data_IF_753073502412
#
_entry.id   IF_753073502412
#
_cell.length_a   1.000
_cell.length_b   1.000
_cell.length_c   1.000
_cell.angle_alpha   90.00
_cell.angle_beta   90.00
_cell.angle_gamma   90.00
#
_symmetry.space_group_name_H-M   'P 1'
#
loop_
_entity.id
_entity.type
_entity.pdbx_description
1 polymer ?
#
# COMPACT_ATOMS: atom_id res chain seq x y z
N UNK A 1 -22.64 -0.48 -5.51
CA UNK A 1 -21.74 0.01 -6.13
C UNK A 1 -21.51 1.41 -5.97
N UNK A 2 -20.45 2.21 -5.20
CA UNK A 2 -19.67 3.33 -5.13
C UNK A 2 -19.07 3.62 -6.41
N UNK A 3 -19.34 5.06 -6.95
CA UNK A 3 -18.66 5.32 -7.83
C UNK A 3 -17.34 5.20 -8.05
N UNK A 4 -16.73 4.37 -8.75
CA UNK A 4 -15.01 4.09 -8.91
C UNK A 4 -14.96 5.16 -9.46
N UNK A 5 -15.59 6.33 -10.10
CA UNK A 5 -15.56 7.17 -10.78
C UNK A 5 -15.22 8.49 -10.49
N UNK A 6 -14.56 8.91 -9.01
CA UNK A 6 -14.29 10.17 -8.90
C UNK A 6 -12.99 9.81 -9.54
N UNK A 7 -12.65 11.48 -10.37
CA UNK A 7 -11.76 11.00 -11.08
C UNK A 7 -9.93 11.65 -10.02
N UNK A 8 -10.41 11.47 -8.77
CA UNK A 8 -9.18 11.59 -7.86
C UNK A 8 -8.44 10.69 -7.45
N UNK A 9 -8.75 9.36 -7.70
CA UNK A 9 -8.60 7.97 -7.41
C UNK A 9 -8.56 7.59 -5.76
N UNK A 10 -9.66 7.15 -5.55
CA UNK A 10 -10.12 6.60 -4.31
C UNK A 10 -9.25 5.63 -4.10
N UNK A 11 -8.66 4.41 -4.62
CA UNK A 11 -7.80 3.39 -4.94
C UNK A 11 -6.81 3.83 -4.85
N UNK A 12 -5.68 2.73 -5.26
CA UNK A 12 -4.09 2.96 -5.48
C UNK A 12 -3.89 3.98 -6.43
N UNK A 13 -3.02 5.45 -6.58
CA UNK A 13 -3.26 6.35 -7.33
C UNK A 13 -1.98 6.31 -7.83
N UNK A 14 -0.85 5.83 -7.28
CA UNK A 14 0.51 6.24 -8.02
C UNK A 14 1.42 5.11 -8.10
N UNK A 15 2.40 5.41 -9.64
CA UNK A 15 3.38 4.45 -10.37
C UNK A 15 4.76 4.77 -9.87
N UNK A 16 5.48 4.05 -9.38
CA UNK A 16 7.30 4.55 -9.51
C UNK A 16 8.24 4.26 -10.76
N UNK A 17 9.09 4.80 -10.47
CA UNK A 17 10.29 4.48 -11.88
C UNK A 17 10.30 2.90 -12.05
N UNK A 18 10.36 2.12 -10.76
CA UNK A 18 10.63 1.03 -11.07
C UNK A 18 9.33 -0.12 -11.31
N UNK A 19 8.20 0.52 -11.60
CA UNK A 19 7.21 -0.36 -12.14
C UNK A 19 7.14 -0.88 -13.35
N UNK A 20 7.94 -1.06 -13.81
CA UNK A 20 8.55 -1.20 -15.06
C UNK A 20 7.17 -2.18 -15.93
N UNK A 21 6.59 -2.93 -16.00
CA UNK A 21 5.51 -3.95 -16.17
C UNK A 21 4.50 -3.00 -16.04
N UNK A 22 4.22 -2.44 -15.15
CA UNK A 22 3.10 -1.64 -14.70
C UNK A 22 2.98 -0.53 -15.96
N UNK A 23 3.89 0.33 -16.36
CA UNK A 23 4.44 0.96 -17.35
C UNK A 23 3.68 0.26 -18.77
N UNK A 24 4.45 -0.42 -19.13
CA UNK A 24 4.39 -1.38 -20.26
C UNK A 24 2.79 -1.84 -20.44
N UNK A 25 2.36 -2.39 -19.26
CA UNK A 25 0.43 -2.79 -19.73
C UNK A 25 -0.11 -1.67 -19.68
N UNK A 26 -0.19 -0.21 -18.70
CA UNK A 26 -0.53 0.66 -19.27
C UNK A 26 -0.48 1.62 -20.94
N UNK A 27 0.48 1.15 -21.55
CA UNK A 27 1.07 1.78 -22.72
C UNK A 27 0.23 0.26 -23.19
N UNK A 28 0.05 -0.94 -23.53
CA UNK A 28 -0.18 -1.82 -24.33
C UNK A 28 -1.87 -1.43 -24.26
N UNK A 29 -2.46 -1.35 -23.14
CA UNK A 29 -3.74 -0.86 -23.04
C UNK A 29 -4.17 0.91 -23.54
N UNK A 30 -3.24 1.00 -24.09
CA UNK A 30 -3.16 2.70 -24.65
C UNK A 30 -3.98 3.80 -23.57
N UNK A 31 -3.07 3.55 -22.36
CA UNK A 31 -3.70 4.31 -21.29
C UNK A 31 -2.35 5.60 -21.07
N UNK A 32 -2.55 6.51 -20.58
CA UNK A 32 -1.22 7.52 -20.33
C UNK A 32 -1.18 7.73 -18.68
N UNK A 33 0.24 8.10 -18.93
CA UNK A 33 0.25 9.07 -17.31
C UNK A 33 0.80 9.97 -17.18
N UNK A 34 0.96 10.93 -15.87
CA UNK A 34 1.22 12.39 -15.80
C UNK A 34 1.82 12.54 -14.50
N UNK A 35 2.53 12.92 -14.43
CA UNK A 35 4.01 13.22 -13.16
C UNK A 35 2.84 13.97 -11.70
N UNK A 36 2.89 13.32 -10.87
CA UNK A 36 2.52 13.88 -9.46
C UNK A 36 2.91 15.43 -9.44
N UNK A 37 2.47 16.15 -8.77
CA UNK A 37 2.91 17.56 -8.82
C UNK A 37 4.10 17.44 -7.69
N UNK A 38 5.37 17.88 -8.14
CA UNK A 38 6.74 17.75 -7.16
C UNK A 38 7.60 19.08 -8.02
N UNK A 39 7.53 18.82 -8.81
CA UNK A 39 8.44 20.10 -9.69
C UNK A 39 8.86 21.32 -8.93
N UNK A 40 7.75 22.17 -8.55
CA UNK A 40 7.88 23.31 -7.67
C UNK A 40 7.34 23.07 -6.32
N UNK A 41 8.08 24.03 -5.46
CA UNK A 41 7.45 24.30 -3.85
C UNK A 41 8.34 23.69 -2.81
N UNK A 42 7.45 23.75 -1.47
CA UNK A 42 8.31 22.97 -0.91
C UNK A 42 7.27 22.19 0.29
N UNK A 43 8.46 20.92 0.81
CA UNK A 43 7.44 19.85 1.83
C UNK A 43 7.46 20.74 3.19
N UNK A 44 6.03 20.43 3.76
CA UNK A 44 6.29 21.18 5.19
C UNK A 44 6.50 20.18 6.24
N UNK A 45 7.61 19.96 6.97
CA UNK A 45 7.60 19.10 8.19
C UNK A 45 7.41 19.36 9.27
N UNK A 46 6.60 19.11 10.03
CA UNK A 46 6.27 19.04 11.42
C UNK A 46 6.91 17.82 12.35
N UNK A 47 7.50 18.06 12.91
CA UNK A 47 8.30 16.95 14.23
C UNK A 47 8.74 17.77 15.20
N UNK A 48 7.46 16.99 16.22
CA UNK A 48 7.69 17.73 17.76
C UNK A 48 7.69 19.11 18.22
N UNK A 49 6.53 19.52 17.33
CA UNK A 49 5.98 20.64 17.36
C UNK A 49 6.58 21.72 16.83
N UNK A 50 7.69 21.35 15.87
CA UNK A 50 8.91 22.38 15.18
C UNK A 50 8.54 22.21 13.71
N UNK A 51 8.15 23.23 12.97
CA UNK A 51 7.82 23.38 11.45
C UNK A 51 8.87 23.46 10.70
N UNK A 52 9.17 23.47 9.72
CA UNK A 52 10.07 23.35 8.77
C UNK A 52 9.54 22.95 7.59
N UNK A 53 10.26 23.83 6.44
CA UNK A 53 10.19 23.87 4.63
C UNK A 53 11.39 22.96 4.32
N UNK A 54 11.07 22.19 3.70
CA UNK A 54 12.07 21.55 2.69
C UNK A 54 11.82 20.85 1.05
N UNK A 55 13.10 21.09 0.08
CA UNK A 55 12.66 20.77 -1.03
C UNK A 55 12.56 18.98 -1.02
N UNK A 56 11.55 18.76 -1.46
CA UNK A 56 11.42 17.13 -1.89
C UNK A 56 11.95 16.42 -2.69
N UNK A 57 13.31 15.96 -2.78
CA UNK A 57 13.95 14.75 -3.80
C UNK A 57 14.32 13.55 -2.92
N UNK A 58 14.74 12.62 -3.55
CA UNK A 58 15.13 11.54 -3.15
C UNK A 58 16.79 12.13 -1.91
N UNK A 59 16.74 11.41 -0.74
CA UNK A 59 18.14 11.84 -0.24
C UNK A 59 17.63 13.05 0.79
N UNK A 60 16.98 13.66 0.75
CA UNK A 60 16.24 14.93 0.87
C UNK A 60 16.70 15.00 2.89
N UNK A 61 17.42 15.55 3.16
CA UNK A 61 17.42 16.03 4.92
C UNK A 61 17.01 16.92 5.78
N UNK A 62 16.14 16.34 6.27
CA UNK A 62 15.28 17.14 7.12
C UNK A 62 15.71 17.67 8.16
N UNK A 63 15.66 19.62 8.29
CA UNK A 63 15.91 20.32 9.30
C UNK A 63 15.69 19.89 10.57
N UNK A 64 16.89 19.05 11.51
CA UNK A 64 16.77 18.44 12.78
C UNK A 64 17.52 18.69 13.34
N UNK A 65 18.56 18.71 14.50
CA UNK A 65 19.48 19.29 15.08
C UNK A 65 20.70 17.83 14.77
N UNK A 66 21.38 18.38 14.73
CA UNK A 66 22.78 17.68 14.16
C UNK A 66 23.32 16.30 14.90
N UNK A 67 22.74 15.78 16.20
CA UNK A 67 22.99 14.95 16.87
C UNK A 67 21.39 13.61 16.43
N UNK A 68 20.58 14.75 15.85
CA UNK A 68 19.50 13.78 15.52
C UNK A 68 19.65 13.07 14.14
N UNK A 69 20.20 14.00 13.52
CA UNK A 69 20.71 14.07 11.88
C UNK A 69 21.72 12.64 11.83
N UNK A 70 22.43 12.48 12.53
CA UNK A 70 23.43 11.53 12.82
C UNK A 70 22.96 10.12 13.10
N UNK A 71 21.85 10.33 14.58
CA UNK A 71 21.21 9.22 14.81
C UNK A 71 20.53 8.43 13.97
N UNK A 72 19.85 9.21 13.12
CA UNK A 72 18.89 9.35 12.08
C UNK A 72 19.60 8.15 10.55
N UNK A 73 20.66 9.05 10.56
CA UNK A 73 21.30 8.62 9.11
C UNK A 73 22.19 7.42 9.38
N UNK A 74 22.46 6.81 10.57
CA UNK A 74 23.35 5.68 10.81
C UNK A 74 22.25 4.84 11.38
N UNK A 75 21.05 4.95 11.45
CA UNK A 75 19.59 4.36 11.68
C UNK A 75 19.63 3.49 10.27
N UNK A 76 19.27 4.79 9.01
CA UNK A 76 19.03 4.56 7.96
C UNK A 76 20.40 3.14 7.64
N UNK A 77 21.70 3.71 7.14
CA UNK A 77 22.33 3.11 6.94
C UNK A 77 22.60 1.02 7.62
N UNK A 78 22.30 1.04 8.68
CA UNK A 78 22.05 0.02 9.26
C UNK A 78 20.81 -1.00 8.94
N UNK A 79 19.57 -0.29 8.69
CA UNK A 79 18.46 -0.70 7.95
C UNK A 79 18.89 -1.31 6.53
N UNK A 80 19.33 -0.40 6.24
CA UNK A 80 19.67 -0.69 4.58
C UNK A 80 20.54 -2.28 4.31
N UNK A 81 21.42 -1.98 5.06
CA UNK A 81 22.47 -2.53 5.11
C UNK A 81 22.15 -4.61 5.47
N UNK A 82 20.89 -4.04 6.59
CA UNK A 82 20.19 -5.28 6.97
C UNK A 82 19.30 -5.95 5.85
N UNK A 83 18.38 -5.13 5.33
CA UNK A 83 17.75 -5.16 3.88
C UNK A 83 18.47 -5.80 2.98
N UNK A 84 19.36 -5.05 2.41
CA UNK A 84 19.81 -5.49 1.20
C UNK A 84 20.46 -7.20 0.84
N UNK A 85 20.48 -7.96 2.66
CA UNK A 85 20.81 -8.76 2.57
C UNK A 85 19.94 -10.07 2.75
N UNK A 86 18.44 -9.78 2.77
CA UNK A 86 17.00 -10.78 2.39
C UNK A 86 16.92 -11.07 0.96
N UNK A 87 16.62 -12.25 1.50
CA UNK A 87 16.10 -13.29 0.11
C UNK A 87 14.92 -12.78 0.40
N UNK A 88 14.63 -12.40 -1.34
CA UNK A 88 13.36 -11.90 -1.93
C UNK A 88 12.77 -12.98 -2.79
N UNK A 89 13.55 -14.69 -2.25
CA UNK A 89 12.25 -15.09 -3.17
C UNK A 89 12.10 -16.28 -2.01
N UNK A 90 13.12 -16.49 -0.78
CA UNK A 90 12.64 -16.85 -0.04
C UNK A 90 13.00 -16.29 1.47
N UNK A 91 12.27 -15.16 2.08
CA UNK A 91 12.78 -14.50 3.14
C UNK A 91 13.39 -15.19 4.42
N UNK A 92 12.11 -16.50 4.68
CA UNK A 92 12.28 -16.76 5.71
C UNK A 92 13.75 -18.03 5.67
N UNK A 93 14.23 -17.76 4.75
CA UNK A 93 15.74 -18.46 4.85
C UNK A 93 16.93 -17.28 4.49
N UNK A 94 16.33 -15.99 4.66
CA UNK A 94 17.66 -15.02 4.97
C UNK A 94 18.16 -15.15 6.40
N UNK A 95 19.87 -15.16 6.06
CA UNK A 95 20.91 -15.47 7.44
C UNK A 95 20.15 -14.96 8.64
N UNK A 96 19.81 -15.32 9.46
CA UNK A 96 19.21 -14.81 10.98
C UNK A 96 17.80 -14.65 10.76
N UNK A 97 16.95 -15.72 10.23
CA UNK A 97 15.76 -15.22 9.99
C UNK A 97 14.48 -15.51 11.20
N UNK A 98 15.52 -16.12 11.94
CA UNK A 98 14.69 -16.75 13.20
C UNK A 98 14.63 -15.12 14.18
N UNK A 99 16.14 -14.46 14.13
CA UNK A 99 16.14 -13.52 14.89
C UNK A 99 15.60 -12.23 14.75
N UNK A 100 15.54 -11.93 13.36
CA UNK A 100 15.14 -11.09 12.96
C UNK A 100 13.26 -11.14 12.61
N UNK A 101 12.61 -12.25 12.48
CA UNK A 101 10.99 -12.47 11.71
C UNK A 101 10.51 -12.59 13.60
N UNK A 102 11.61 -13.20 14.80
CA UNK A 102 11.17 -13.10 15.68
C UNK A 102 10.86 -11.49 16.97
N UNK A 103 10.70 -10.48 16.03
CA UNK A 103 10.66 -9.53 16.49
C UNK A 103 10.61 -8.71 15.90
N UNK A 104 9.69 -7.56 16.54
CA UNK A 104 8.73 -6.00 15.69
C UNK A 104 9.98 -5.15 15.40
N UNK A 105 9.58 -4.85 14.17
CA UNK A 105 10.45 -3.40 13.93
C UNK A 105 10.16 -2.06 14.63
N UNK A 106 9.50 -2.66 15.73
CA UNK A 106 9.53 -0.91 16.85
C UNK A 106 10.37 -1.79 17.71
N UNK A 107 10.81 -2.62 18.17
CA UNK A 107 11.76 -3.30 18.96
C UNK A 107 13.51 -3.07 18.23
N UNK A 108 13.50 -3.07 17.12
CA UNK A 108 14.41 -2.48 16.51
C UNK A 108 14.62 -1.32 16.32
N UNK A 109 13.86 -0.84 16.55
CA UNK A 109 13.65 0.74 16.08
C UNK A 109 14.37 1.46 17.49
N UNK A 110 13.69 0.89 18.83
CA UNK A 110 14.17 1.49 20.22
C UNK A 110 15.59 1.06 20.38
N UNK A 111 15.85 0.24 19.94
CA UNK A 111 17.25 -0.89 19.88
C UNK A 111 18.00 0.16 19.08
N UNK A 112 18.04 0.82 17.95
CA UNK A 112 19.30 1.37 17.23
C UNK A 112 18.93 2.79 17.10
N UNK A 113 17.90 3.49 17.35
CA UNK A 113 17.81 4.93 17.44
C UNK A 113 17.28 5.68 18.93
N UNK A 114 18.86 6.86 19.37
CA UNK A 114 18.26 7.16 20.97
C UNK A 114 17.65 8.55 20.68
N UNK A 115 17.16 9.30 19.87
CA UNK A 115 16.36 10.52 19.47
C UNK A 115 15.38 9.98 19.27
N UNK A 116 14.37 11.11 19.97
CA UNK A 116 12.73 11.16 19.59
C UNK A 116 12.73 11.30 18.15
N UNK A 117 13.55 12.51 17.38
CA UNK A 117 13.55 12.46 15.95
C UNK A 117 13.56 11.64 14.83
N UNK A 118 14.74 10.66 15.47
CA UNK A 118 14.83 9.67 14.76
C UNK A 118 14.07 8.49 14.82
N UNK A 119 13.45 8.39 15.80
CA UNK A 119 12.26 7.33 15.90
C UNK A 119 11.04 7.51 15.34
N UNK A 120 10.68 8.48 15.43
CA UNK A 120 9.43 9.18 14.93
C UNK A 120 9.79 9.23 13.63
N UNK A 121 10.81 9.49 12.60
CA UNK A 121 10.57 9.17 11.63
C UNK A 121 10.30 7.91 10.63
N UNK A 122 10.68 6.63 11.36
CA UNK A 122 10.92 5.37 11.43
C UNK A 122 9.16 4.90 11.39
N UNK A 123 8.48 5.69 12.54
CA UNK A 123 6.74 5.51 12.38
C UNK A 123 6.46 5.87 11.94
N UNK A 124 6.19 7.32 11.53
CA UNK A 124 5.54 7.86 10.11
C UNK A 124 5.85 7.13 8.52
N UNK A 125 7.38 6.96 8.72
CA UNK A 125 7.54 5.94 7.20
C UNK A 125 6.93 4.70 7.07
N UNK A 126 7.05 3.72 8.53
CA UNK A 126 5.93 2.53 9.02
C UNK A 126 4.33 2.64 8.36
N UNK A 127 3.84 3.62 9.19
CA UNK A 127 2.41 4.22 8.97
C UNK A 127 2.34 4.62 7.61
N UNK A 128 2.84 5.42 6.83
CA UNK A 128 2.61 5.99 5.37
C UNK A 128 3.14 4.80 4.37
N UNK A 129 3.43 3.61 4.96
CA UNK A 129 4.19 2.01 3.96
C UNK A 129 3.22 1.45 4.21
N UNK A 130 2.61 0.98 4.87
CA UNK A 130 1.69 -0.70 5.57
C UNK A 130 0.37 -0.01 6.13
N UNK A 131 0.21 1.13 6.97
CA UNK A 131 -0.82 1.95 7.25
C UNK A 131 -1.54 0.70 8.59
N UNK A 132 0.33 0.40 9.29
CA UNK A 132 0.14 -0.21 11.12
C UNK A 132 1.28 0.55 12.14
N UNK A 133 1.28 -0.15 12.73
CA UNK A 133 2.16 0.55 13.96
C UNK A 133 3.44 -0.07 13.38
N UNK A 134 4.86 0.26 14.03
CA UNK A 134 6.05 -0.55 13.76
C UNK A 134 6.05 -1.83 14.57
N UNK A 135 5.15 -2.22 15.75
CA UNK A 135 5.11 -2.95 16.78
C UNK A 135 4.61 -3.76 15.81
N UNK A 136 2.95 -3.99 14.98
CA UNK A 136 2.45 -5.24 14.01
C UNK A 136 3.32 -5.48 13.37
N UNK A 137 4.40 -5.09 12.72
CA UNK A 137 5.35 -5.73 11.43
C UNK A 137 6.52 -6.32 12.26
N UNK A 138 7.10 -7.66 11.61
CA UNK A 138 7.83 -8.21 11.46
C UNK A 138 8.97 -7.34 10.61
N UNK A 139 10.49 -6.88 11.92
CA UNK A 139 11.47 -6.49 11.41
C UNK A 139 11.85 -7.30 10.06
N UNK A 140 12.05 -8.73 9.46
CA UNK A 140 12.49 -8.95 9.27
C UNK A 140 11.24 -8.69 7.38
N UNK A 141 9.93 -9.08 7.69
CA UNK A 141 9.08 -8.36 6.62
C UNK A 141 9.94 -6.55 6.33
N UNK A 142 9.96 -6.04 7.14
CA UNK A 142 10.05 -4.23 6.77
C UNK A 142 11.27 -4.43 5.60
N UNK A 143 12.04 -5.28 6.03
CA UNK A 143 13.89 -5.73 5.75
C UNK A 143 13.22 -5.99 4.17
N UNK A 144 12.62 -7.31 3.72
CA UNK A 144 11.98 -7.74 2.63
C UNK A 144 11.27 -6.69 2.25
N UNK A 145 10.04 -6.29 2.19
CA UNK A 145 9.67 -5.43 2.09
C UNK A 145 10.37 -3.98 1.19
N UNK A 146 11.17 -3.57 2.10
CA UNK A 146 12.30 -2.60 1.80
C UNK A 146 13.03 -2.86 0.68
N UNK A 147 13.69 -4.29 0.64
CA UNK A 147 14.75 -4.56 -0.14
C UNK A 147 13.78 -4.82 -1.75
N UNK A 148 12.66 -5.46 -1.63
CA UNK A 148 11.93 -5.87 -2.64
C UNK A 148 11.07 -4.37 -3.83
N UNK A 149 11.26 -3.53 -2.87
CA UNK A 149 10.82 -2.19 -3.43
C UNK A 149 12.29 -1.55 -3.33
N UNK A 150 13.49 -1.56 -3.81
CA UNK A 150 14.57 -0.90 -3.89
C UNK A 150 14.93 -0.22 -2.35
N UNK A 151 14.69 0.94 -1.78
CA UNK A 151 14.79 1.33 -0.53
C UNK A 151 13.82 1.51 -0.02
N UNK A 152 14.02 2.43 1.27
CA UNK A 152 13.38 3.24 2.36
C UNK A 152 12.60 4.45 1.77
N UNK A 153 13.91 5.67 1.12
CA UNK A 153 14.02 6.57 0.29
C UNK A 153 12.89 6.63 -0.80
N UNK A 154 12.68 5.44 -1.49
CA UNK A 154 12.24 5.36 -2.44
C UNK A 154 10.56 4.72 -2.26
N UNK A 155 10.29 4.43 -1.34
CA UNK A 155 9.03 3.88 -0.84
C UNK A 155 8.06 5.18 -0.25
N UNK A 156 8.50 5.88 0.17
CA UNK A 156 8.22 7.68 0.76
C UNK A 156 8.69 8.72 0.04
N UNK A 157 9.35 8.40 -1.24
CA UNK A 157 9.42 9.94 -2.26
C UNK A 157 8.23 9.91 -3.55
N UNK A 158 8.38 11.13 -3.92
CA UNK A 158 7.04 11.21 -4.93
C UNK A 158 8.70 11.22 -6.21
N UNK A 159 9.66 12.45 -6.11
CA UNK A 159 10.59 12.11 -7.02
C UNK A 159 11.54 10.64 -7.43
N UNK A 160 11.48 10.32 -8.90
CA UNK A 160 12.23 8.92 -8.48
C UNK A 160 11.87 7.91 -7.37
N UNK A 161 10.52 8.23 -6.59
CA UNK A 161 9.99 6.82 -5.56
C UNK A 161 8.56 6.69 -6.34
N UNK A 162 8.17 5.58 -4.82
CA UNK A 162 6.58 5.07 -5.48
C UNK A 162 5.36 5.92 -5.64
N UNK A 163 5.88 7.51 -5.61
CA UNK A 163 4.50 8.43 -5.60
C UNK A 163 4.56 9.08 -7.23
N UNK A 164 5.40 8.37 -7.93
CA UNK A 164 5.98 9.35 -9.09
C UNK A 164 5.24 9.93 -10.06
N UNK A 165 4.50 9.20 -10.62
CA UNK A 165 3.24 8.81 -11.80
C UNK A 165 2.08 8.46 -11.46
N UNK A 166 1.02 8.97 -11.60
CA UNK A 166 -1.02 8.98 -11.54
C UNK A 166 -0.89 8.26 -13.32
N UNK A 167 -1.96 7.29 -13.37
CA UNK A 167 -2.61 7.06 -14.53
C UNK A 167 -3.53 7.99 -15.08
N UNK A 168 -3.96 8.73 -15.99
CA UNK A 168 -4.89 9.66 -16.51
C UNK A 168 -6.06 8.94 -16.81
N UNK A 169 -7.05 9.67 -15.98
CA UNK A 169 -8.59 9.58 -15.86
C UNK A 169 -8.07 8.38 -14.15
N UNK A 170 -7.44 8.37 -13.38
CA UNK A 170 -7.35 6.84 -12.36
C UNK A 170 -7.16 5.75 -13.00
N UNK A 171 -6.25 4.88 -12.08
CA UNK A 171 -5.89 3.42 -12.06
C UNK A 171 -6.82 2.69 -12.09
N UNK A 172 -8.11 2.85 -12.11
CA UNK A 172 -9.42 2.39 -12.49
C UNK A 172 -9.50 1.89 -13.79
N UNK A 173 -8.97 2.64 -14.39
CA UNK A 173 -8.77 2.76 -16.08
C UNK A 173 -8.12 1.49 -16.56
N UNK A 174 -7.02 1.09 -15.47
CA UNK A 174 -6.25 -0.15 -16.17
C UNK A 174 -7.34 -1.39 -16.15
N UNK A 175 -8.25 -1.15 -14.59
CA UNK A 175 -9.11 -2.51 -14.19
C UNK A 175 -10.43 -2.90 -15.49
N UNK A 176 -10.49 -1.66 -16.09
CA UNK A 176 -11.81 -1.54 -17.28
C UNK A 176 -11.02 -1.56 -18.58
N UNK A 177 -10.14 -1.03 -18.74
CA UNK A 177 -9.56 -1.73 -19.99
C UNK A 177 -9.10 -3.40 -20.50
N UNK A 178 -8.70 -3.69 -19.35
CA UNK A 178 -7.91 -5.60 -19.12
C UNK A 178 -9.97 -6.04 -18.91
N UNK A 179 -11.06 -5.40 -18.52
CA UNK A 179 -12.20 -6.18 -18.26
C UNK A 179 -12.64 -5.95 -20.08
N UNK A 180 -12.47 -5.03 -20.73
CA UNK A 180 -13.22 -4.64 -21.97
C UNK A 180 -12.53 -5.80 -23.07
N UNK A 181 -11.22 -5.93 -22.80
CA UNK A 181 -10.96 -6.67 -23.65
C UNK A 181 -10.91 -8.44 -23.62
N UNK A 182 -11.37 -8.70 -22.26
CA UNK A 182 -11.34 -9.80 -21.67
C UNK A 182 -13.24 -10.09 -22.28
N UNK A 183 -14.18 -9.08 -22.68
CA UNK A 183 -15.58 -9.20 -22.20
C UNK A 183 -16.29 -9.80 -21.53
N UNK A 184 -17.27 -11.02 -22.22
CA UNK A 184 -17.96 -11.75 -21.29
C UNK A 184 -17.19 -12.40 -20.08
N UNK A 185 -15.85 -12.62 -20.34
CA UNK A 185 -15.79 -13.76 -19.67
C UNK A 185 -15.36 -13.05 -18.18
N UNK A 186 -15.46 -12.00 -18.21
CA UNK A 186 -15.56 -11.06 -16.68
C UNK A 186 -16.87 -11.03 -16.27
N UNK A 187 -17.24 -11.77 -15.23
CA UNK A 187 -18.11 -11.82 -14.61
C UNK A 187 -18.23 -10.98 -13.27
N UNK A 188 -19.42 -9.90 -13.47
CA UNK A 188 -19.73 -9.07 -12.29
C UNK A 188 -20.36 -9.34 -11.37
N UNK A 189 -20.86 -9.44 -10.13
CA UNK A 189 -21.73 -9.10 -9.33
C UNK A 189 -21.68 -10.78 -8.61
N UNK A 190 -20.91 -11.13 -8.67
CA UNK A 190 -20.63 -12.45 -8.40
C UNK A 190 -19.81 -13.03 -7.34
N UNK A 191 -19.81 -12.50 -6.03
CA UNK A 191 -19.11 -12.59 -5.07
C UNK A 191 -18.68 -14.15 -4.41
N UNK A 192 -17.40 -14.81 -4.48
CA UNK A 192 -17.18 -15.70 -4.38
C UNK A 192 -16.90 -16.68 -3.21
N UNK A 193 -17.50 -17.75 -2.59
CA UNK A 193 -17.68 -17.88 -1.23
C UNK A 193 -17.17 -19.10 -1.33
N UNK A 194 -17.21 -20.24 -1.81
CA UNK A 194 -16.78 -21.38 -1.85
C UNK A 194 -15.75 -21.96 -3.19
N UNK A 195 -14.68 -22.66 -3.13
CA UNK A 195 -13.95 -23.46 -3.88
C UNK A 195 -13.86 -25.14 -3.75
N UNK A 196 -14.37 -25.54 -4.78
CA UNK A 196 -13.97 -27.09 -4.14
C UNK A 196 -12.91 -27.15 -5.24
N UNK A 197 -12.48 -28.32 -5.14
CA UNK A 197 -10.97 -28.50 -5.71
C UNK A 197 -10.43 -30.21 -5.46
N UNK A 198 -10.31 -30.69 -6.47
CA UNK A 198 -9.37 -32.18 -6.56
C UNK A 198 -8.27 -32.16 -7.13
N UNK A 199 -7.98 -33.67 -7.85
CA UNK A 199 -7.13 -33.50 -8.75
C UNK A 199 -7.32 -33.10 -10.12
N UNK A 200 -8.59 -33.25 -10.57
CA UNK A 200 -9.40 -32.99 -12.01
C UNK A 200 -9.55 -31.82 -11.90
N UNK A 201 -10.08 -30.60 -11.00
CA UNK A 201 -10.24 -29.41 -11.35
C UNK A 201 -10.99 -28.09 -9.94
N UNK A 202 -11.59 -27.52 -10.77
CA UNK A 202 -12.37 -26.64 -9.47
C UNK A 202 -13.53 -26.30 -9.48
N UNK A 203 -14.21 -25.74 -9.08
CA UNK A 203 -15.55 -25.49 -8.71
C UNK A 203 -15.71 -24.18 -7.92
N UNK A 204 -15.91 -23.23 -8.51
CA UNK A 204 -15.78 -22.03 -7.75
C UNK A 204 -17.31 -21.83 -7.57
N UNK A 205 -18.05 -21.53 -6.39
CA UNK A 205 -19.46 -21.06 -6.15
C UNK A 205 -19.30 -19.94 -5.63
N UNK A 206 -20.57 -18.68 -6.46
CA UNK A 206 -20.71 -17.49 -5.68
C UNK A 206 -21.59 -17.57 -4.90
N UNK A 207 -21.73 -16.50 -3.90
CA UNK A 207 -22.99 -16.22 -2.81
C UNK A 207 -24.37 -16.63 -3.43
N UNK A 208 -24.86 -16.26 -4.54
CA UNK A 208 -26.34 -16.24 -5.33
C UNK A 208 -25.97 -17.82 -5.86
N UNK A 209 -25.30 -18.91 -5.63
CA UNK A 209 -25.26 -20.13 -5.81
C UNK A 209 -25.03 -20.62 -7.19
N UNK A 210 -24.30 -19.46 -8.35
CA UNK A 210 -24.34 -19.39 -9.27
C UNK A 210 -22.55 -20.43 -9.24
N UNK A 211 -22.51 -21.00 -9.96
CA UNK A 211 -20.98 -22.03 -10.27
C UNK A 211 -19.97 -21.96 -11.28
N UNK A 212 -18.97 -22.09 -11.14
CA UNK A 212 -17.77 -22.10 -12.35
C UNK A 212 -16.79 -23.10 -12.31
N UNK A 213 -16.51 -23.66 -13.69
CA UNK A 213 -15.56 -24.87 -13.27
C UNK A 213 -14.58 -24.60 -14.19
N UNK A 214 -13.37 -24.95 -14.04
CA UNK A 214 -12.03 -24.29 -14.54
C UNK A 214 -11.12 -25.77 -14.22
N UNK A 215 -10.02 -26.04 -14.74
CA UNK A 215 -8.82 -26.81 -14.73
C UNK A 215 -8.02 -26.41 -13.58
N UNK A 216 -8.17 -25.13 -12.92
CA UNK A 216 -7.27 -24.36 -12.12
C UNK A 216 -8.01 -23.15 -11.77
N UNK A 217 -7.75 -22.77 -10.52
CA UNK A 217 -8.34 -21.64 -10.10
C UNK A 217 -7.02 -20.56 -9.22
N UNK A 218 -7.26 -19.03 -9.95
CA UNK A 218 -5.74 -17.78 -9.44
C UNK A 218 -7.07 -17.28 -8.34
N UNK A 219 -6.69 -16.80 -7.02
CA UNK A 219 -6.81 -16.78 -5.82
C UNK A 219 -6.30 -15.56 -6.03
N UNK A 220 -6.73 -13.70 -6.46
CA UNK A 220 -6.09 -12.72 -6.28
C UNK A 220 -7.01 -11.95 -5.30
N UNK A 221 -7.07 -12.48 -4.17
CA UNK A 221 -7.99 -11.84 -3.16
C UNK A 221 -7.15 -11.25 -2.32
N UNK A 222 -6.69 -10.67 -1.26
CA UNK A 222 -6.14 -10.01 -0.07
C UNK A 222 -6.14 -11.41 0.85
N UNK A 223 -5.05 -11.75 1.58
CA UNK A 223 -4.79 -13.22 2.36
C UNK A 223 -6.19 -12.81 3.32
N UNK A 224 -6.28 -11.93 4.12
CA UNK A 224 -7.18 -11.84 4.80
C UNK A 224 -8.70 -12.09 4.55
N UNK A 225 -8.90 -11.72 3.27
CA UNK A 225 -10.16 -12.29 2.52
C UNK A 225 -10.04 -13.50 1.61
N UNK A 226 -9.03 -14.23 1.38
CA UNK A 226 -8.58 -15.52 0.85
C UNK A 226 -8.75 -16.21 1.94
N UNK A 227 -8.64 -16.50 3.35
CA UNK A 227 -9.06 -16.92 4.56
C UNK A 227 -10.60 -16.92 4.86
N UNK A 228 -11.65 -16.17 4.09
CA UNK A 228 -13.04 -15.91 4.28
C UNK A 228 -13.29 -17.09 3.52
N UNK A 229 -12.82 -17.67 2.49
CA UNK A 229 -13.37 -18.56 1.19
C UNK A 229 -13.61 -19.72 2.20
N UNK A 230 -14.63 -20.59 1.56
CA UNK A 230 -15.10 -21.89 2.28
C UNK A 230 -14.23 -22.89 1.29
N UNK A 231 -13.14 -23.58 1.65
CA UNK A 231 -12.40 -24.51 0.52
C UNK A 231 -12.82 -26.27 0.90
N UNK A 232 -13.13 -26.31 -0.03
CA UNK A 232 -12.96 -28.59 -0.18
C UNK A 232 -12.29 -29.27 -0.84
N UNK A 233 -12.13 -29.94 -0.45
CA UNK A 233 -11.15 -30.57 0.56
C UNK A 233 -10.42 -28.99 1.30
N UNK A 234 -10.75 -28.51 2.51
CA UNK A 234 -9.98 -27.57 3.40
C UNK A 234 -8.55 -27.10 3.02
N UNK A 235 -8.01 -26.28 2.82
CA UNK A 235 -6.51 -26.10 2.58
C UNK A 235 -5.76 -26.72 3.71
N UNK A 236 -4.29 -27.04 3.34
CA UNK A 236 -3.52 -27.40 4.31
C UNK A 236 -3.41 -26.77 5.29
N UNK A 237 -3.29 -26.79 6.70
CA UNK A 237 -3.35 -26.12 7.45
C UNK A 237 -2.10 -24.84 7.51
N UNK A 238 -0.96 -25.11 7.60
CA UNK A 238 0.29 -23.85 7.12
C UNK A 238 -0.49 -22.91 6.11
N UNK A 239 -1.18 -23.41 5.08
CA UNK A 239 -1.68 -22.57 4.24
C UNK A 239 -2.50 -21.41 5.19
N UNK A 240 -4.02 -22.02 5.64
CA UNK A 240 -4.66 -21.15 6.29
C UNK A 240 -3.94 -20.52 7.47
N UNK A 241 -3.28 -21.55 8.42
CA UNK A 241 -2.37 -20.55 9.40
C UNK A 241 -1.73 -19.11 8.75
N UNK A 242 -1.31 -19.24 7.80
CA UNK A 242 -0.80 -18.24 7.30
C UNK A 242 -1.90 -16.75 6.90
N UNK A 243 -2.64 -17.04 6.54
CA UNK A 243 -3.96 -16.20 5.74
C UNK A 243 -4.26 -15.39 7.21
N UNK A 244 -4.75 -16.28 8.34
CA UNK A 244 -4.76 -16.15 9.43
C UNK A 244 -3.48 -14.80 10.35
N UNK A 245 -2.84 -14.89 10.08
CA UNK A 245 -1.45 -13.96 10.71
C UNK A 245 -1.20 -12.77 10.07
N UNK A 246 -1.65 -12.79 8.09
CA UNK A 246 -1.60 -11.66 7.72
C UNK A 246 -2.55 -10.47 7.20
N UNK A 247 -2.37 -9.68 8.40
CA UNK A 247 -3.19 -8.36 8.86
C UNK A 247 -3.35 -7.14 8.04
N UNK A 248 -4.42 -6.71 6.98
CA UNK A 248 -4.20 -5.74 6.38
C UNK A 248 -3.79 -4.35 7.03
N UNK A 249 -3.70 -3.59 6.63
CA UNK A 249 -2.98 -2.07 7.17
C UNK A 249 -4.82 -1.27 7.44
N UNK A 250 -4.91 -0.42 8.17
CA UNK A 250 -5.56 0.85 8.92
C UNK A 250 -6.34 1.68 8.48
N UNK A 251 -6.33 2.19 7.11
CA UNK A 251 -6.45 3.66 6.52
C UNK A 251 -7.44 4.04 6.27
N UNK A 252 -7.60 5.48 6.42
CA UNK A 252 -9.43 6.48 6.05
C UNK A 252 -8.20 7.03 4.92
N UNK A 253 -8.24 7.27 3.59
CA UNK A 253 -8.04 7.62 2.58
C UNK A 253 -9.17 9.38 2.42
N UNK A 254 -8.22 10.32 2.36
CA UNK A 254 -9.63 11.36 2.98
C UNK A 254 -8.83 12.95 1.64
N UNK A 255 -10.07 13.70 0.76
CA UNK A 255 -9.98 14.14 -0.21
C UNK A 255 -10.51 15.95 0.27
N UNK A 256 -9.63 16.42 0.01
CA UNK A 256 -10.25 17.80 0.29
C UNK A 256 -10.16 18.97 -1.38
N UNK A 257 -10.97 19.67 -1.80
CA UNK A 257 -11.43 19.19 -2.98
C UNK A 257 -11.56 20.97 -3.38
N UNK A 258 -10.71 21.99 -3.96
CA UNK A 258 -10.61 23.26 -3.92
C UNK A 258 -10.82 23.73 -5.28
N UNK A 259 -11.24 25.20 -5.67
CA UNK A 259 -11.04 26.12 -6.56
C UNK A 259 -9.94 25.88 -7.75
N UNK A 260 -8.83 25.70 -6.56
CA UNK A 260 -7.72 25.92 -7.25
C UNK A 260 -6.74 25.15 -6.33
N UNK A 261 -5.10 24.81 -6.31
CA UNK A 261 -4.15 24.60 -5.09
C UNK A 261 -3.70 25.78 -4.95
N UNK A 262 -4.69 26.43 -4.05
CA UNK A 262 -3.96 27.67 -2.87
C UNK A 262 -2.59 27.71 -1.94
N UNK A 263 -2.07 26.46 -2.12
CA UNK A 263 -0.81 25.77 -1.20
C UNK A 263 0.59 26.46 -2.24
N UNK A 264 0.19 26.34 -3.27
CA UNK A 264 0.81 26.59 -4.45
C UNK A 264 1.45 27.91 -4.58
N UNK A 265 0.27 29.03 -4.38
CA UNK A 265 0.74 30.38 -4.08
C UNK A 265 1.40 30.69 -3.05
N UNK A 266 1.73 30.28 -1.97
CA UNK A 266 2.65 30.10 -1.11
C UNK A 266 3.75 29.54 -0.83
N UNK A 267 4.36 28.67 -1.91
CA UNK A 267 5.44 28.14 -2.15
C UNK A 267 5.43 26.57 -1.44
N UNK A 268 4.32 26.14 -1.42
CA UNK A 268 3.94 24.16 -0.86
C UNK A 268 4.14 23.83 -2.14
N UNK A 269 4.34 22.56 -1.93
CA UNK A 269 3.73 21.83 -2.73
C UNK A 269 2.71 20.60 -2.67
N UNK A 270 1.77 21.01 -1.59
CA UNK A 270 0.73 19.98 -0.95
C UNK A 270 1.37 18.84 -0.82
N UNK A 271 2.59 18.60 -0.32
CA UNK A 271 3.42 17.59 0.86
C UNK A 271 3.39 18.27 2.46
N UNK A 272 3.03 17.47 3.38
CA UNK A 272 2.93 17.52 4.51
C UNK A 272 3.07 15.85 5.38
N UNK A 273 4.81 16.37 6.48
CA UNK A 273 4.22 15.30 7.03
C UNK A 273 4.86 15.19 8.56
N UNK A 274 3.89 14.95 9.22
CA UNK A 274 3.78 15.56 10.69
C UNK A 274 3.91 14.25 11.64
N UNK A 275 4.46 13.80 12.40
CA UNK A 275 3.86 13.05 13.92
C UNK A 275 3.05 13.28 14.85
N UNK A 276 2.32 14.27 14.36
CA UNK A 276 0.95 15.02 14.96
C UNK A 276 -0.52 14.59 14.18
N UNK A 277 -1.38 14.73 15.15
CA UNK A 277 -2.80 14.55 14.53
C UNK A 277 -3.35 13.79 13.51
N UNK A 278 -4.24 13.41 13.32
CA UNK A 278 -4.83 11.78 12.32
C UNK A 278 -4.41 12.02 11.04
N UNK A 279 -4.16 12.84 10.34
CA UNK A 279 -3.44 13.36 9.13
C UNK A 279 -1.94 13.02 9.23
N UNK A 280 -1.21 12.53 9.06
CA UNK A 280 0.11 12.73 9.03
C UNK A 280 0.93 12.93 7.84
N UNK A 281 0.31 12.56 6.79
CA UNK A 281 0.90 12.69 5.43
C UNK A 281 0.10 12.91 4.46
N UNK A 282 -0.08 14.16 3.37
CA UNK A 282 -0.50 14.35 2.37
C UNK A 282 0.18 14.70 1.20
N UNK A 283 -0.74 14.90 -0.03
CA UNK A 283 0.16 14.89 -1.19
C UNK A 283 -0.47 15.69 -1.89
N UNK A 284 -0.09 17.18 -3.29
CA UNK A 284 -1.48 17.41 -4.25
C UNK A 284 -1.81 16.22 -5.48
N UNK A 285 -2.95 15.92 -5.06
CA UNK A 285 -3.76 15.00 -5.99
C UNK A 285 -4.02 15.95 -7.17
N UNK A 286 -4.01 17.39 -7.16
CA UNK A 286 -4.60 17.79 -8.56
C UNK A 286 -4.36 17.59 -9.90
N UNK A 287 -5.04 17.45 -11.01
CA UNK A 287 -4.95 16.65 -11.76
C UNK A 287 -4.26 18.01 -12.89
N UNK A 288 -3.47 17.16 -14.02
CA UNK A 288 -2.39 17.99 -14.77
C UNK A 288 -2.75 19.65 -14.97
N UNK A 289 -4.35 19.70 -15.07
CA UNK A 289 -4.40 20.98 -15.73
C UNK A 289 -4.10 22.15 -14.24
N UNK A 290 -3.99 21.69 -13.09
CA UNK A 290 -3.99 22.13 -11.91
C UNK A 290 -4.85 22.52 -11.59
N UNK A 291 -6.88 22.27 -11.81
CA UNK A 291 -7.75 22.50 -11.11
C UNK A 291 -8.68 21.56 -11.80
N UNK A 292 -9.50 21.30 -10.45
CA UNK A 292 -9.68 21.76 -9.13
C UNK A 292 -8.29 21.43 -8.37
N UNK A 293 -7.71 22.48 -7.53
CA UNK A 293 -7.57 21.53 -6.31
C UNK A 293 -7.38 20.36 -5.70
N UNK A 294 -7.00 19.64 -5.72
CA UNK A 294 -7.08 18.26 -4.83
C UNK A 294 -6.21 17.96 -3.67
N UNK A 295 -6.17 18.41 -2.02
CA UNK A 295 -4.93 17.50 -1.43
C UNK A 295 -5.86 16.28 -1.16
N UNK A 296 -4.82 15.43 -1.13
CA UNK A 296 -5.40 14.08 -0.40
C UNK A 296 -4.58 13.96 0.80
N UNK A 297 -4.97 13.53 1.83
CA UNK A 297 -4.72 13.05 3.43
C UNK A 297 -4.87 11.69 4.25
N UNK A 298 -3.85 11.05 4.69
CA UNK A 298 -4.32 9.67 5.29
C UNK A 298 -4.21 9.66 6.58
N UNK A 299 -5.43 8.68 7.25
CA UNK A 299 -5.46 8.73 8.95
C UNK A 299 -5.17 6.89 8.52
N UNK A 300 -4.19 6.81 9.14
CA UNK A 300 -3.50 5.35 9.14
C UNK A 300 -3.61 4.78 10.53
N UNK A 301 -3.16 3.73 10.68
CA UNK A 301 -2.98 2.40 11.69
C UNK A 301 -4.09 2.76 13.22
N UNK A 302 -3.08 3.24 14.32
CA UNK A 302 -3.81 3.22 15.05
C UNK A 302 -4.95 4.83 14.87
N UNK A 303 -4.59 5.69 14.70
CA UNK A 303 -5.50 6.70 14.59
C UNK A 303 -6.62 6.50 13.33
N UNK A 304 -6.56 5.34 12.24
CA UNK A 304 -7.19 5.24 11.65
C UNK A 304 -8.74 4.39 11.97
N UNK A 305 -7.79 3.32 13.07
CA UNK A 305 -8.86 2.39 14.24
C UNK A 305 -9.63 3.38 14.78
N UNK A 306 -9.14 4.57 15.50
CA UNK A 306 -9.54 5.18 16.14
C UNK A 306 -10.82 6.40 15.57
N UNK A 307 -10.66 6.77 14.45
CA UNK A 307 -11.33 7.76 13.98
C UNK A 307 -12.02 6.96 12.95
N UNK A 308 -12.48 5.93 12.60
CA UNK A 308 -13.53 4.78 11.80
C UNK A 308 -14.57 4.96 12.94
N UNK A 309 -14.73 5.20 14.33
CA UNK A 309 -15.55 4.98 15.46
C UNK A 309 -16.04 6.32 15.49
N UNK A 310 -16.00 7.45 14.37
CA UNK A 310 -16.23 8.86 15.03
C UNK A 310 -17.33 9.28 13.78
N UNK A 311 -17.90 9.84 13.47
CA UNK A 311 -18.49 10.09 12.73
C UNK A 311 -17.84 10.81 11.44
N UNK A 312 -18.60 11.07 10.20
CA UNK A 312 -18.08 11.29 9.03
C UNK A 312 -17.78 12.98 9.63
N UNK A 313 -18.32 13.38 9.80
CA UNK A 313 -18.49 15.18 9.91
C UNK A 313 -17.47 15.48 11.24
N UNK A 314 -17.20 14.69 12.19
CA UNK A 314 -15.87 14.81 12.94
C UNK A 314 -14.72 14.02 12.19
N UNK A 315 -14.70 13.57 11.78
CA UNK A 315 -13.62 13.20 10.82
C UNK A 315 -13.42 14.28 9.57
N UNK A 316 -14.15 14.74 9.10
CA UNK A 316 -13.71 15.69 8.31
C UNK A 316 -13.48 17.00 8.93
N UNK A 317 -14.22 17.69 10.37
CA UNK A 317 -13.43 18.82 10.67
C UNK A 317 -11.91 18.56 11.03
N UNK A 318 -11.98 17.45 11.64
CA UNK A 318 -10.29 16.89 12.20
C UNK A 318 -8.83 16.58 10.82
N UNK A 319 -9.80 16.48 9.71
CA UNK A 319 -8.89 16.46 8.31
C UNK A 319 -8.45 17.98 8.03
N UNK A 320 -9.46 18.64 7.89
CA UNK A 320 -9.34 20.32 7.24
C UNK A 320 -8.85 20.85 8.28
N UNK A 321 -8.97 20.49 9.53
CA UNK A 321 -8.21 21.15 10.93
C UNK A 321 -6.66 20.84 10.68
N UNK A 322 -6.08 20.10 10.25
CA UNK A 322 -4.76 19.22 9.80
C UNK A 322 -4.39 20.05 9.00
N UNK A 323 -5.16 20.21 8.09
CA UNK A 323 -4.50 21.22 6.10
C UNK A 323 -4.69 22.61 6.54
N UNK A 324 -5.49 23.29 7.46
CA UNK A 324 -5.57 24.47 7.86
C UNK A 324 -4.71 24.55 8.72
N UNK A 325 -3.59 23.76 9.36
CA UNK A 325 -2.47 23.93 10.30
C UNK A 325 -1.76 23.55 9.17
N UNK A 326 -1.33 23.00 8.13
CA UNK A 326 -0.49 22.70 7.47
C UNK A 326 -0.37 23.82 6.08
N UNK A 327 -1.26 24.69 5.81
CA UNK A 327 -1.52 24.98 4.81
C UNK A 327 -2.45 26.33 4.74
N UNK A 328 -2.78 26.69 6.33
CA UNK A 328 -3.00 28.29 5.76
C UNK A 328 -4.40 28.08 6.38
N UNK A 329 -5.22 29.28 6.55
CA UNK A 329 -6.75 29.44 6.73
C UNK A 329 -7.51 28.86 5.41
N UNK A 330 -6.74 29.29 4.24
CA UNK A 330 -7.56 28.80 3.17
C UNK A 330 -7.86 27.54 2.81
N UNK A 331 -7.65 26.27 3.63
CA UNK A 331 -7.94 24.97 3.57
C UNK A 331 -9.32 25.14 4.15
N UNK A 332 -9.60 25.65 4.96
CA UNK A 332 -11.10 25.68 5.46
C UNK A 332 -11.85 25.94 4.42
N UNK A 333 -12.12 26.53 3.50
CA UNK A 333 -12.53 26.86 2.12
C UNK A 333 -13.01 25.91 1.22
N UNK A 334 -12.73 24.24 1.66
CA UNK A 334 -13.06 23.33 1.03
C UNK A 334 -14.58 23.19 0.35
N UNK A 335 -14.42 23.09 -1.01
CA UNK A 335 -16.03 23.16 -1.43
C UNK A 335 -16.42 21.88 -1.64
N UNK A 336 -15.79 20.54 -1.53
CA UNK A 336 -15.89 19.13 -0.99
C UNK A 336 -14.87 18.42 -0.87
N UNK A 337 -15.28 17.83 -0.15
CA UNK A 337 -14.56 16.68 0.92
C UNK A 337 -15.64 15.32 0.69
N UNK A 338 -14.49 14.50 0.59
CA UNK A 338 -14.44 13.19 0.23
C UNK A 338 -13.92 11.98 0.69
N UNK A 339 -14.48 10.91 1.63
CA UNK A 339 -13.61 10.25 2.29
C UNK A 339 -13.81 8.94 2.07
N UNK A 340 -12.80 7.80 1.86
CA UNK A 340 -12.93 6.18 1.75
C UNK A 340 -12.57 5.40 3.43
N UNK A 341 -13.08 4.87 4.04
CA UNK A 341 -12.66 3.89 5.33
C UNK A 341 -12.11 2.67 4.39
N UNK A 342 -11.23 2.26 4.24
CA UNK A 342 -10.69 0.70 3.60
C UNK A 342 -11.09 -0.27 4.52
N UNK A 343 -11.25 0.23 6.01
CA UNK A 343 -11.59 -0.88 6.90
C UNK A 343 -12.89 -1.71 6.17
N UNK A 344 -13.74 -0.45 6.56
CA UNK A 344 -14.74 -0.79 6.17
C UNK A 344 -16.02 -1.26 4.62
N UNK A 345 -14.90 -1.55 3.75
CA UNK A 345 -15.16 -2.01 2.64
C UNK A 345 -15.24 -3.62 2.27
N UNK A 346 -16.47 -3.81 2.17
CA UNK A 346 -16.73 -5.60 2.14
C UNK A 346 -15.47 -6.15 1.58
N UNK A 347 -14.93 -5.98 0.41
CA UNK A 347 -14.08 -6.70 -0.21
C UNK A 347 -12.75 -6.16 -0.39
N UNK A 348 -12.57 -5.34 0.76
CA UNK A 348 -11.05 -5.07 0.98
C UNK A 348 -10.56 -5.08 2.36
N UNK A 349 -11.31 -4.80 3.71
CA UNK A 349 -11.11 -5.24 4.90
C UNK A 349 -9.65 -5.00 5.26
N UNK A 350 -9.22 -3.32 4.79
CA UNK A 350 -7.59 -3.08 4.62
C UNK A 350 -7.04 -2.17 3.63
N UNK A 351 -6.20 -1.33 4.09
CA UNK A 351 -5.41 -1.29 2.86
C UNK A 351 -3.83 -0.52 3.75
N UNK A 352 -2.45 -0.53 3.05
CA UNK A 352 -2.42 -0.33 1.48
C UNK A 352 -2.56 -2.38 0.94
N UNK A 353 -1.88 -2.93 1.71
CA UNK A 353 -2.07 -4.48 1.74
C UNK A 353 -1.81 -4.93 2.96
N UNK A 354 -1.95 -6.51 3.36
CA UNK A 354 -1.50 -7.03 4.19
C UNK A 354 -0.01 -7.26 4.39
N UNK A 355 0.25 -7.63 5.78
CA UNK A 355 1.83 -7.71 6.28
C UNK A 355 1.78 -8.39 7.18
N UNK A 356 3.10 -8.87 7.05
CA UNK A 356 3.61 -10.38 7.86
C UNK A 356 3.92 -9.71 9.48
N UNK A 357 3.40 -10.19 10.53
CA UNK A 357 3.02 -10.68 12.12
C UNK A 357 4.66 -11.01 12.03
N UNK A 358 5.43 -10.87 13.62
CA UNK A 358 6.45 -11.50 14.12
C UNK A 358 6.31 -13.09 13.72
N UNK A 359 7.29 -13.72 13.35
CA UNK A 359 7.27 -15.31 13.55
C UNK A 359 6.55 -15.89 12.46
N UNK A 360 5.87 -15.33 11.68
CA UNK A 360 4.74 -15.57 10.82
C UNK A 360 6.29 -16.10 9.15
N UNK A 361 6.68 -15.33 8.81
CA UNK A 361 8.09 -15.73 7.69
C UNK A 361 8.73 -17.50 7.88
N UNK A 362 9.63 -17.30 9.00
CA UNK A 362 9.98 -18.14 9.45
C UNK A 362 8.68 -19.67 9.85
N UNK A 363 7.70 -19.48 10.51
CA UNK A 363 6.70 -20.38 10.67
C UNK A 363 5.95 -21.00 9.08
N UNK A 364 5.57 -20.01 8.23
CA UNK A 364 4.47 -20.04 7.48
C UNK A 364 4.98 -19.40 5.71
N UNK A 365 6.52 -19.09 5.70
CA UNK A 365 7.04 -18.60 4.64
C UNK A 365 6.52 -19.73 3.44
N UNK A 366 7.02 -21.00 3.55
CA UNK A 366 6.47 -21.85 2.41
C UNK A 366 5.31 -22.08 1.91
N UNK A 367 4.59 -21.40 2.46
CA UNK A 367 3.10 -21.35 2.24
C UNK A 367 2.85 -20.01 1.21
N UNK A 368 3.69 -19.49 1.69
CA UNK A 368 3.53 -17.80 0.97
C UNK A 368 3.04 -17.85 -0.91
N UNK A 369 3.52 -18.42 -1.40
CA UNK A 369 3.19 -18.12 -2.87
C UNK A 369 2.94 -20.31 -3.28
N UNK A 370 3.22 -20.82 -2.54
CA UNK A 370 2.81 -22.40 -3.12
C UNK A 370 1.49 -22.82 -3.35
N UNK A 371 0.96 -23.35 -4.04
CA UNK A 371 0.03 -23.60 -4.68
C UNK A 371 -0.48 -25.01 -3.60
N UNK A 372 -1.86 -24.66 -3.56
CA UNK A 372 -2.33 -25.99 -2.66
C UNK A 372 -3.26 -26.73 -3.53
N UNK A 373 -2.92 -27.62 -4.23
CA UNK A 373 -3.44 -27.86 -5.27
C UNK A 373 -3.47 -27.91 -6.87
N UNK A 374 -4.78 -27.56 -7.01
CA UNK A 374 -5.49 -26.80 -8.05
C UNK A 374 -5.52 -25.34 -8.12
N UNK A 375 -5.15 -24.74 -6.51
CA UNK A 375 -5.13 -23.29 -6.14
C UNK A 375 -4.34 -22.81 -6.28
N UNK A 376 -4.15 -21.40 -7.21
CA UNK A 376 -2.84 -20.72 -6.57
C UNK A 376 -2.96 -19.40 -6.52
N UNK A 377 -2.50 -18.82 -6.33
CA UNK A 377 -2.01 -17.22 -5.50
C UNK A 377 -1.66 -16.29 -6.67
N UNK A 378 -2.29 -15.06 -6.69
CA UNK A 378 -1.31 -13.91 -7.14
C UNK A 378 -2.29 -12.43 -6.03
N UNK A 379 -1.42 -11.73 -5.87
CA UNK A 379 -1.84 -10.49 -5.69
C UNK A 379 -0.66 -9.67 -5.73
N UNK A 380 -0.77 -8.86 -4.89
CA UNK A 380 0.20 -7.60 -4.93
C UNK A 380 1.11 -8.08 -3.64
N UNK A 381 0.59 -8.85 -2.77
CA UNK A 381 1.16 -9.62 -1.78
C UNK A 381 2.36 -10.74 -1.92
N UNK A 382 2.10 -11.50 -3.49
CA UNK A 382 2.77 -12.41 -3.61
C UNK A 382 3.32 -12.29 -4.79
N UNK A 383 4.16 -11.18 -4.46
CA UNK A 383 5.21 -10.95 -5.68
C UNK A 383 6.51 -10.47 -4.14
N UNK A 384 7.74 -11.21 -5.26
CA UNK A 384 8.98 -11.04 -4.04
C UNK A 384 9.38 -9.78 -5.05
N UNK A 385 9.12 -8.79 -6.27
CA UNK A 385 9.76 -7.81 -6.59
C UNK A 385 8.31 -6.75 -6.34
N UNK A 386 8.61 -5.37 -5.69
CA UNK A 386 7.03 -4.44 -5.66
C UNK A 386 6.31 -5.23 -4.74
N UNK A 387 6.70 -5.93 -3.99
CA UNK A 387 6.05 -6.36 -2.91
C UNK A 387 4.93 -5.42 -2.50
N UNK A 388 3.33 -5.76 -2.06
CA UNK A 388 2.11 -4.58 -1.89
C UNK A 388 1.50 -3.14 -2.97
N UNK A 389 2.61 -3.51 -4.21
CA UNK A 389 1.79 -2.51 -5.13
C UNK A 389 1.48 -2.96 -6.39
N UNK A 390 0.89 -2.35 -7.34
CA UNK A 390 0.33 -3.15 -8.53
C UNK A 390 1.22 -3.39 -9.35
N UNK A 391 2.67 -3.03 -9.32
CA UNK A 391 3.47 -4.24 -10.34
C UNK A 391 3.67 -5.62 -9.68
N UNK A 392 3.64 -5.55 -8.36
CA UNK A 392 4.06 -6.82 -7.85
C UNK A 392 2.61 -7.52 -8.34
N UNK A 393 1.33 -7.17 -8.19
CA UNK A 393 0.04 -7.98 -8.66
C UNK A 393 0.16 -8.32 -9.90
N UNK A 394 0.62 -7.65 -10.32
CA UNK A 394 1.00 -8.17 -11.88
C UNK A 394 1.91 -9.04 -12.25
N UNK A 395 2.96 -8.69 -11.71
CA UNK A 395 3.87 -10.10 -11.66
C UNK A 395 3.85 -10.97 -11.19
N UNK A 396 2.95 -11.19 -10.00
CA UNK A 396 2.73 -12.53 -9.35
C UNK A 396 0.95 -12.88 -10.24
N UNK A 397 0.81 -12.09 -11.02
CA UNK A 397 -0.23 -12.54 -11.61
C UNK A 397 0.06 -12.90 -13.13
N UNK A 398 0.88 -12.90 -13.56
CA UNK A 398 1.61 -13.23 -14.83
C UNK A 398 2.69 -14.85 -14.55
N UNK A 399 3.24 -14.91 -12.81
CA UNK A 399 3.99 -15.93 -12.56
C UNK A 399 2.63 -16.99 -12.04
N UNK A 400 1.78 -16.57 -11.74
CA UNK A 400 0.62 -17.69 -11.13
C UNK A 400 -0.17 -18.25 -12.51
N UNK A 401 0.25 -17.39 -14.05
CA UNK A 401 -0.84 -17.72 -15.31
C UNK A 401 0.33 -18.93 -15.70
N UNK A 402 1.56 -18.78 -15.34
CA UNK A 402 2.82 -19.76 -16.10
C UNK A 402 2.57 -20.90 -15.23
N UNK A 403 2.46 -20.99 -13.81
CA UNK A 403 2.67 -22.05 -13.16
C UNK A 403 0.84 -22.72 -13.46
N UNK A 404 0.09 -22.29 -13.82
CA UNK A 404 -1.33 -23.01 -14.34
C UNK A 404 -0.95 -23.58 -15.50
N UNK A 405 -0.32 -22.86 -16.03
CA UNK A 405 -0.16 -23.30 -17.97
C UNK A 405 0.45 -24.69 -17.76
N UNK A 406 1.69 -24.87 -16.98
CA UNK A 406 2.45 -26.28 -16.99
C UNK A 406 1.72 -26.98 -16.07
N UNK A 407 0.30 -26.79 -15.65
CA UNK A 407 -0.79 -27.70 -15.66
C UNK A 407 -1.52 -28.38 -16.70
N UNK A 408 -1.22 -27.55 -17.66
CA UNK A 408 -2.17 -28.33 -18.89
C UNK A 408 -1.12 -29.00 -19.85
N UNK A 409 -2.17 -30.10 -20.13
CA UNK A 409 -1.49 -30.97 -21.31
C UNK A 409 -1.08 -30.82 -22.66
N UNK A 410 -0.12 -30.21 -23.16
CA UNK A 410 0.33 -29.88 -24.19
C UNK A 410 -0.76 -30.10 -25.20
#
# INVERSE_FOLDING_TARGET
MVEASTPYGLVRTWLGEGHTRMYQLVGELGLSTFRTWNDEGQLLLELQGKRSTMKPHKGAVPRISPFALADLTQGLLRFARLAARTDLERPWLTPGAEVLDGQTWESWIRRNLRTKAGRAYFHVACEAIWAAEASDVSLLHALFYTHSNADLDTLVAVDRGAQQDRVTGGSVKIAEAMAAALGERVVLGRPVRRIEHDGNGVRVIARDGSDYRGDAAVVTLPPTLAGRLEYDPPLPSWRDQLTQRMPAGSVIKTYAIYPEPFWRNDGLNGQAVSDTGPVKVTFDNSPPSGRPGVLVGFIEGKEARTWARRTEAERRDAVIGCFVRYFGQAAARCEQYVERDWMAEEFTRGCYGAHFAPGVWTSYGEAWRAPAGRIHWAGAECSPKWNGYMEGAVRSGEAAAESVAALMPG
#
